data_IF_355247155119
#
_entry.id   IF_355247155119
#
_cell.length_a   1.000
_cell.length_b   1.000
_cell.length_c   1.000
_cell.angle_alpha   90.00
_cell.angle_beta   90.00
_cell.angle_gamma   90.00
#
_symmetry.space_group_name_H-M   'P 1'
#
loop_
_entity.id
_entity.type
_entity.pdbx_description
1 polymer ?
#
# COMPACT_ATOMS: atom_id res chain seq x y z
N UNK A 1 -17.38 14.79 8.79
CA UNK A 1 -16.05 14.71 9.44
C UNK A 1 -15.42 13.57 8.04
N UNK A 2 -13.96 14.22 8.38
CA UNK A 2 -13.08 13.46 7.28
C UNK A 2 -12.59 11.91 8.00
N UNK A 3 -13.40 11.26 7.12
CA UNK A 3 -12.81 9.63 7.64
C UNK A 3 -11.25 9.57 7.28
N UNK A 4 -10.55 9.85 8.44
CA UNK A 4 -8.92 9.65 7.58
C UNK A 4 -8.36 8.54 8.34
N UNK A 5 -8.11 7.87 7.53
CA UNK A 5 -7.30 6.40 8.49
C UNK A 5 -6.13 6.48 8.70
N UNK A 6 -5.88 5.66 9.62
CA UNK A 6 -3.94 5.47 9.59
C UNK A 6 -3.83 3.83 8.37
N UNK A 7 -2.24 4.14 8.23
CA UNK A 7 -1.88 2.87 7.66
C UNK A 7 -2.31 1.16 8.26
N UNK A 8 -2.34 1.99 9.76
CA UNK A 8 -2.47 0.38 11.01
C UNK A 8 -3.46 0.06 10.47
N UNK A 9 -4.96 1.37 10.45
CA UNK A 9 -6.56 0.67 10.23
C UNK A 9 -6.21 -0.18 8.95
N UNK A 10 -5.73 0.32 7.85
CA UNK A 10 -5.64 -0.61 6.35
C UNK A 10 -5.35 -1.82 6.53
N UNK A 11 -3.71 -1.80 7.17
CA UNK A 11 -2.67 -2.92 7.84
C UNK A 11 -3.76 -4.10 8.13
N UNK A 12 -4.74 -3.61 9.41
CA UNK A 12 -5.09 -4.81 10.07
C UNK A 12 -6.03 -5.38 9.32
N UNK A 13 -6.68 -4.43 8.84
CA UNK A 13 -8.11 -5.36 7.42
C UNK A 13 -7.39 -6.25 6.98
N UNK A 14 -5.96 -6.03 6.07
CA UNK A 14 -5.48 -6.80 5.26
C UNK A 14 -5.25 -8.24 6.25
N UNK A 15 -4.84 -8.18 7.27
CA UNK A 15 -3.66 -9.17 8.68
C UNK A 15 -5.23 -9.65 8.69
N UNK A 16 -6.24 -9.16 9.00
CA UNK A 16 -7.59 -9.99 9.30
C UNK A 16 -8.00 -10.87 8.19
N UNK A 17 -7.95 -10.95 6.96
CA UNK A 17 -7.49 -12.15 5.54
C UNK A 17 -6.90 -13.37 6.10
N UNK A 18 -5.13 -13.03 5.95
CA UNK A 18 -4.30 -14.11 6.18
C UNK A 18 -2.98 -13.28 6.68
N UNK A 19 -2.71 -14.42 8.21
CA UNK A 19 -1.14 -13.59 8.29
C UNK A 19 0.02 -13.53 6.97
N UNK A 20 0.30 -12.60 7.04
CA UNK A 20 1.30 -12.01 5.51
C UNK A 20 2.96 -11.55 6.09
N UNK A 21 3.76 -11.78 5.13
CA UNK A 21 4.98 -11.17 5.20
C UNK A 21 4.80 -9.47 5.12
N UNK A 22 5.74 -8.70 5.74
CA UNK A 22 5.63 -7.34 6.00
C UNK A 22 5.55 -6.49 4.44
N UNK A 23 6.56 -7.36 2.75
CA UNK A 23 6.92 -6.67 2.00
C UNK A 23 5.41 -6.94 1.51
N UNK A 24 4.47 -8.13 1.46
CA UNK A 24 3.46 -8.16 1.11
C UNK A 24 2.03 -6.96 1.79
N UNK A 25 1.87 -7.00 3.01
CA UNK A 25 1.45 -6.20 3.54
C UNK A 25 1.58 -4.56 3.09
N UNK A 26 2.68 -4.24 3.18
CA UNK A 26 3.39 -2.44 2.65
C UNK A 26 2.47 -2.70 1.13
N UNK A 27 2.82 -3.51 -0.12
CA UNK A 27 2.08 -3.64 -0.92
C UNK A 27 0.70 -3.10 -0.81
N UNK A 28 -0.27 -3.96 -0.01
CA UNK A 28 -1.18 -4.18 -0.24
C UNK A 28 -1.91 -2.66 0.43
N UNK A 29 -1.03 -2.35 1.10
CA UNK A 29 -1.43 -1.46 2.10
C UNK A 29 -1.17 0.01 0.80
N UNK A 30 -0.20 -0.30 0.01
CA UNK A 30 -0.21 0.99 -0.84
C UNK A 30 -1.16 0.94 -1.92
N UNK A 31 -1.33 -0.01 -2.58
CA UNK A 31 -2.33 -0.39 -3.54
C UNK A 31 -3.79 0.00 -3.17
N UNK A 32 -4.09 0.37 -1.54
CA UNK A 32 -5.42 0.58 -1.36
C UNK A 32 -5.25 2.37 -1.33
N UNK A 33 -4.02 2.59 -0.73
CA UNK A 33 -3.72 4.09 -1.35
C UNK A 33 -3.97 4.85 -1.94
N UNK A 34 -2.94 4.02 -3.57
CA UNK A 34 -3.23 4.05 -4.86
C UNK A 34 -4.60 4.80 -5.07
N UNK A 35 -5.44 3.06 -5.48
CA UNK A 35 -6.83 3.11 -6.04
C UNK A 35 -7.84 4.08 -4.94
N UNK A 36 -7.66 4.01 -3.75
CA UNK A 36 -8.31 5.43 -2.96
C UNK A 36 -7.97 7.00 -3.78
N UNK A 37 -6.90 7.37 -4.01
CA UNK A 37 -6.50 8.71 -4.65
C UNK A 37 -6.92 8.76 -5.77
N UNK A 38 -7.31 7.30 -6.63
CA UNK A 38 -8.09 7.50 -7.78
C UNK A 38 -9.17 7.49 -7.70
N UNK A 39 -9.94 6.50 -6.99
CA UNK A 39 -11.48 6.73 -7.14
C UNK A 39 -12.08 7.43 -6.32
N UNK A 40 -11.77 7.84 -5.08
CA UNK A 40 -12.37 8.13 -4.04
C UNK A 40 -11.97 9.97 -4.18
N UNK A 41 -11.13 10.23 -5.07
CA UNK A 41 -10.14 11.83 -5.07
C UNK A 41 -9.81 12.39 -3.98
N UNK A 42 -9.38 11.46 -3.28
CA UNK A 42 -8.90 11.92 -1.35
C UNK A 42 -8.23 10.59 -1.08
N UNK A 43 -6.61 11.27 -0.08
CA UNK A 43 -5.89 10.01 0.24
C UNK A 43 -6.34 9.54 1.63
N UNK A 44 -6.60 7.70 1.11
CA UNK A 44 -7.28 6.98 2.52
C UNK A 44 -6.30 7.27 3.57
N UNK A 45 -5.39 7.13 3.52
CA UNK A 45 -4.70 7.29 4.71
C UNK A 45 -3.60 8.45 4.90
N UNK A 46 -3.52 9.11 6.00
CA UNK A 46 -3.54 10.18 6.27
C UNK A 46 -2.39 10.24 7.43
N UNK A 47 -1.93 9.56 7.92
CA UNK A 47 -0.76 9.50 8.72
C UNK A 47 0.71 9.26 7.88
N UNK A 48 0.94 8.67 7.02
CA UNK A 48 1.91 7.72 6.37
C UNK A 48 1.52 8.11 4.70
N UNK A 49 3.10 8.64 4.24
CA UNK A 49 2.73 8.49 2.59
C UNK A 49 3.98 7.76 2.29
N UNK A 50 4.00 7.08 1.23
CA UNK A 50 4.69 5.98 0.38
C UNK A 50 6.14 6.39 -0.05
N UNK A 51 7.36 5.88 0.40
CA UNK A 51 8.39 6.26 -0.47
C UNK A 51 8.75 4.86 -1.32
N UNK A 52 9.32 5.29 -2.40
CA UNK A 52 9.95 4.52 -3.38
C UNK A 52 11.33 3.49 -3.45
N UNK A 53 11.20 2.95 -2.17
CA UNK A 53 12.06 1.86 -1.89
C UNK A 53 12.80 0.86 -2.66
N UNK A 54 13.78 0.06 -2.49
CA UNK A 54 13.84 -0.64 -3.25
C UNK A 54 13.60 -1.72 -3.66
N UNK A 55 12.36 -2.32 -3.02
CA UNK A 55 11.79 -3.39 -3.26
C UNK A 55 10.24 -2.93 -3.34
N UNK A 56 9.93 -1.76 -4.12
CA UNK A 56 8.67 -1.21 -4.23
C UNK A 56 8.61 -0.19 -2.91
N UNK A 57 7.19 0.11 -3.15
CA UNK A 57 6.95 1.36 -2.21
C UNK A 57 6.22 0.94 -0.92
N UNK A 58 6.92 1.67 0.10
CA UNK A 58 7.06 1.30 1.43
C UNK A 58 6.30 2.33 2.15
N UNK A 59 5.43 1.93 3.49
CA UNK A 59 5.00 3.25 4.29
C UNK A 59 6.60 3.08 4.90
N UNK A 60 6.92 3.97 5.70
CA UNK A 60 8.01 4.28 6.51
C UNK A 60 7.38 3.25 7.95
N UNK A 61 6.45 4.20 8.49
CA UNK A 61 6.19 4.06 9.63
C UNK A 61 5.22 2.65 9.88
N UNK A 62 4.48 2.06 9.12
CA UNK A 62 4.53 0.52 9.00
C UNK A 62 5.64 -0.24 8.85
N UNK A 63 6.02 -0.21 8.31
CA UNK A 63 7.78 -1.04 7.94
C UNK A 63 8.36 -0.50 9.66
N UNK A 64 8.39 0.54 10.36
CA UNK A 64 9.00 0.50 11.70
C UNK A 64 8.27 -0.50 12.51
N UNK A 65 7.34 -0.74 12.27
CA UNK A 65 6.65 -2.04 13.43
C UNK A 65 6.39 -3.29 12.58
N UNK A 66 7.02 -3.47 11.61
CA UNK A 66 6.95 -4.39 10.82
C UNK A 66 8.36 -5.37 10.88
N UNK A 67 8.85 -4.61 10.67
CA UNK A 67 10.30 -4.84 10.87
C UNK A 67 11.04 -5.70 11.59
N UNK A 68 10.48 -6.11 12.53
CA UNK A 68 11.22 -7.24 13.69
C UNK A 68 10.67 -8.34 13.48
N UNK A 69 9.67 -8.87 12.29
CA UNK A 69 9.23 -10.25 11.58
C UNK A 69 10.21 -10.63 10.73
N UNK A 70 10.96 -9.82 10.21
CA UNK A 70 11.74 -10.12 9.24
C UNK A 70 11.48 -11.20 7.94
N UNK A 71 11.79 -12.39 8.09
CA UNK A 71 11.23 -13.47 6.89
C UNK A 71 9.95 -13.93 7.44
N UNK A 72 9.19 -13.51 8.99
CA UNK A 72 8.23 -14.50 9.47
C UNK A 72 7.22 -13.19 8.80
N UNK A 73 6.09 -14.41 8.56
CA UNK A 73 5.06 -13.57 8.75
C UNK A 73 4.12 -13.04 10.10
N UNK A 74 3.95 -11.50 9.77
CA UNK A 74 3.25 -10.79 10.74
C UNK A 74 1.88 -11.48 10.69
N UNK A 75 1.48 -11.63 12.20
CA UNK A 75 0.22 -12.72 12.54
C UNK A 75 -0.85 -12.06 12.37
N UNK A 76 -2.17 -11.76 12.40
CA UNK A 76 -3.13 -11.60 12.08
C UNK A 76 -3.46 -10.36 13.29
N UNK A 77 -3.45 -10.79 14.71
CA UNK A 77 -3.63 -9.37 15.79
C UNK A 77 -2.76 -8.60 16.10
N UNK A 78 -1.44 -8.19 15.09
CA UNK A 78 -0.72 -7.09 15.27
C UNK A 78 -1.06 -5.74 15.68
N UNK A 79 -2.33 -5.68 15.02
CA UNK A 79 -3.00 -4.41 15.18
C UNK A 79 -4.20 -3.94 15.64
N UNK A 80 -4.39 -4.59 16.83
CA UNK A 80 -5.92 -5.29 17.49
C UNK A 80 -6.22 -3.85 17.83
N UNK A 81 -5.21 -2.78 17.83
CA UNK A 81 -6.04 -1.28 18.46
C UNK A 81 -6.52 -0.69 17.67
N UNK A 82 -6.22 -0.98 16.29
CA UNK A 82 -6.55 -0.10 14.94
C UNK A 82 -8.17 0.02 14.80
N UNK A 83 -8.50 0.56 14.53
CA UNK A 83 -10.16 1.74 14.42
C UNK A 83 -11.19 0.51 13.36
N UNK A 84 -11.88 0.10 13.37
CA UNK A 84 -12.66 -0.79 12.58
C UNK A 84 -13.25 0.57 11.71
N UNK A 85 -12.98 -0.36 9.92
CA UNK A 85 -13.40 0.56 9.31
C UNK A 85 -15.07 0.43 9.14
N UNK A 86 -16.28 1.04 8.88
CA UNK A 86 -17.19 1.09 8.53
C UNK A 86 -17.86 1.66 7.26
N UNK A 87 -16.64 2.47 6.88
CA UNK A 87 -17.56 3.66 5.84
C UNK A 87 -17.08 2.30 4.67
N UNK A 88 -18.47 1.99 4.25
CA UNK A 88 -18.76 1.17 3.25
C UNK A 88 -18.02 1.30 1.73
N UNK A 89 -17.87 2.53 1.29
CA UNK A 89 -16.94 2.82 -0.04
C UNK A 89 -15.55 2.30 0.10
N UNK A 90 -14.93 2.42 1.12
CA UNK A 90 -13.75 2.05 1.77
C UNK A 90 -13.52 0.63 2.06
N UNK A 91 -14.42 -0.33 2.46
CA UNK A 91 -14.61 -1.28 2.71
C UNK A 91 -14.72 -2.11 1.12
N UNK A 92 -15.25 -1.44 -0.07
CA UNK A 92 -15.39 -2.21 -1.15
C UNK A 92 -14.29 -2.00 -1.67
N UNK A 93 -13.75 -0.62 -1.35
CA UNK A 93 -12.15 -0.82 -2.24
C UNK A 93 -11.31 -1.32 -1.54
N UNK A 94 -11.32 -2.00 -0.44
CA UNK A 94 -9.85 -2.82 0.28
C UNK A 94 -11.00 -4.39 0.11
N UNK A 95 -11.57 -4.66 -0.08
CA UNK A 95 -12.25 -6.11 -1.04
C UNK A 95 -11.88 -6.03 -2.84
N UNK A 96 -11.88 -5.03 -3.21
CA UNK A 96 -11.65 -4.77 -4.53
C UNK A 96 -10.12 -5.35 -4.48
N UNK A 97 -9.01 -4.50 -4.12
CA UNK A 97 -7.59 -4.59 -4.05
C UNK A 97 -7.48 -6.02 -3.12
N UNK A 98 -8.18 -6.22 -1.90
CA UNK A 98 -7.85 -8.05 -1.82
C UNK A 98 -8.24 -9.11 -2.92
N UNK A 99 -9.49 -8.94 -3.79
CA UNK A 99 -9.47 -9.88 -4.92
C UNK A 99 -8.63 -9.66 -5.49
N UNK A 100 -8.03 -8.33 -6.19
CA UNK A 100 -6.73 -8.19 -7.26
C UNK A 100 -5.49 -8.86 -6.99
N UNK A 101 -5.69 -8.22 -5.57
CA UNK A 101 -3.73 -8.45 -5.18
C UNK A 101 -3.47 -9.77 -4.34
N UNK A 102 -4.62 -9.99 -2.99
CA UNK A 102 -4.79 -10.98 -2.13
C UNK A 102 -3.80 -12.37 -1.98
N UNK A 103 -4.32 -12.83 -3.27
CA UNK A 103 -3.75 -14.06 -3.87
C UNK A 103 -2.24 -13.97 -4.47
N UNK A 104 -1.65 -13.02 -4.78
CA UNK A 104 -0.27 -12.76 -4.75
C UNK A 104 0.54 -12.95 -3.53
N UNK A 105 2.15 -13.15 -3.98
CA UNK A 105 2.86 -13.58 -2.82
C UNK A 105 3.72 -11.85 -2.70
N UNK A 106 4.70 -12.04 -1.84
CA UNK A 106 5.39 -10.47 -2.09
C UNK A 106 6.33 -10.07 -2.91
N UNK A 107 6.88 -10.84 -3.91
CA UNK A 107 7.88 -10.99 -5.31
C UNK A 107 7.24 -10.73 -6.71
N UNK A 108 5.96 -11.59 -6.14
CA UNK A 108 4.63 -11.08 -7.68
C UNK A 108 4.17 -9.64 -7.79
N UNK A 109 3.91 -8.84 -6.32
CA UNK A 109 3.78 -7.64 -6.00
C UNK A 109 4.71 -6.50 -6.24
N UNK A 110 6.01 -7.16 -6.02
CA UNK A 110 7.01 -6.27 -6.13
C UNK A 110 7.25 -6.30 -7.71
N UNK A 111 7.20 -7.55 -8.31
CA UNK A 111 7.35 -7.22 -9.69
C UNK A 111 6.12 -6.23 -10.74
N UNK A 112 4.75 -6.27 -9.98
CA UNK A 112 4.10 -5.30 -10.31
C UNK A 112 4.66 -3.88 -10.12
N UNK A 113 4.73 -3.49 -9.37
CA UNK A 113 5.26 -2.22 -8.23
C UNK A 113 6.51 -1.32 -9.17
N UNK A 114 7.47 -2.28 -9.25
CA UNK A 114 8.35 -1.94 -10.35
C UNK A 114 8.10 -1.92 -11.62
N UNK A 115 7.01 -2.20 -12.32
CA UNK A 115 6.81 -1.73 -13.86
C UNK A 115 5.81 -0.68 -13.77
N UNK A 116 5.58 -0.30 -12.70
CA UNK A 116 4.28 1.29 -12.42
C UNK A 116 5.09 2.32 -12.23
N UNK A 117 4.51 3.26 -13.02
CA UNK A 117 4.83 5.17 -13.23
C UNK A 117 5.45 5.84 -11.73
N UNK A 118 4.37 5.48 -10.88
CA UNK A 118 4.64 6.13 -9.45
C UNK A 118 5.83 6.13 -8.85
N UNK A 119 6.52 4.54 -8.80
CA UNK A 119 7.54 3.93 -8.39
C UNK A 119 8.50 4.00 -9.47
N UNK A 120 8.14 3.89 -10.58
CA UNK A 120 9.60 4.35 -11.83
C UNK A 120 9.98 5.93 -11.60
N UNK A 121 8.82 6.54 -11.66
CA UNK A 121 9.57 8.19 -11.68
C UNK A 121 10.03 8.54 -10.46
N UNK A 122 9.94 8.05 -9.13
CA UNK A 122 10.07 8.42 -8.27
C UNK A 122 11.76 8.28 -7.69
N UNK A 123 12.03 6.81 -8.34
CA UNK A 123 13.19 5.93 -8.79
C UNK A 123 14.18 6.44 -10.13
N UNK A 124 13.68 7.88 -10.52
CA UNK A 124 14.58 8.29 -11.67
C UNK A 124 16.18 8.72 -10.97
N UNK A 125 17.14 8.08 -11.38
CA UNK A 125 18.43 8.16 -10.95
C UNK A 125 19.00 7.59 -9.56
N UNK A 126 18.48 6.99 -9.28
CA UNK A 126 18.23 5.85 -8.25
C UNK A 126 18.74 4.74 -8.94
N UNK A 127 19.93 3.58 -8.75
CA UNK A 127 20.27 2.64 -9.29
C UNK A 127 19.46 1.55 -8.69
N UNK A 128 19.33 0.29 -9.22
CA UNK A 128 18.40 -0.62 -8.83
C UNK A 128 18.90 -1.33 -7.65
N UNK A 129 18.01 -1.10 -6.61
CA UNK A 129 18.74 -2.50 -4.90
C UNK A 129 19.29 -0.92 -4.00
N UNK A 130 19.45 0.35 -4.72
CA UNK A 130 19.90 1.20 -4.06
C UNK A 130 18.78 2.00 -2.99
N UNK A 131 19.13 2.24 -2.11
CA UNK A 131 18.27 2.93 -1.03
C UNK A 131 17.70 3.94 -1.41
N UNK A 132 16.27 4.37 -1.16
CA UNK A 132 15.60 6.10 -1.72
C UNK A 132 14.43 5.63 -0.82
N UNK A 133 14.47 6.87 0.07
CA UNK A 133 13.11 7.38 0.61
C UNK A 133 12.09 8.67 0.28
N UNK A 134 12.58 8.71 -1.43
CA UNK A 134 12.01 9.45 -2.29
C UNK A 134 10.50 9.46 -2.05
N UNK A 135 10.16 10.22 -1.40
CA UNK A 135 8.20 10.05 -1.18
C UNK A 135 7.74 9.86 -2.70
N UNK A 136 6.29 8.77 -2.95
CA UNK A 136 5.95 9.09 -4.47
C UNK A 136 4.91 9.98 -4.32
N UNK A 137 4.93 10.78 -5.32
CA UNK A 137 3.87 12.02 -5.93
C UNK A 137 2.54 11.51 -6.11
N UNK A 138 1.62 12.25 -5.14
CA UNK A 138 0.37 11.58 -5.09
C UNK A 138 -0.71 12.00 -6.80
N UNK A 139 -0.13 13.00 -7.10
CA UNK A 139 -0.96 12.96 -7.99
C UNK A 139 -0.30 12.29 -9.58
N UNK A 140 0.90 12.01 -9.51
CA UNK A 140 1.56 11.04 -10.67
C UNK A 140 0.59 9.51 -10.13
N UNK A 141 0.54 9.24 -8.71
CA UNK A 141 -0.20 8.12 -8.92
C UNK A 141 -2.01 7.77 -8.89
N UNK A 142 -2.47 9.13 -8.28
CA UNK A 142 -3.96 9.52 -9.11
C UNK A 142 -4.06 9.11 -10.53
N UNK A 143 -2.85 9.91 -11.16
CA UNK A 143 -3.39 10.02 -12.95
C UNK A 143 -3.26 8.29 -13.56
N UNK A 144 -2.01 7.67 -12.88
CA UNK A 144 -1.91 6.64 -13.11
C UNK A 144 -2.74 5.46 -13.04
N UNK A 145 -3.47 5.50 -11.98
CA UNK A 145 -4.19 4.72 -11.44
C UNK A 145 -5.58 4.68 -11.92
N UNK A 146 -6.19 5.90 -12.70
CA UNK A 146 -6.60 6.62 -13.23
C UNK A 146 -7.17 5.96 -14.17
N UNK A 147 -5.65 5.83 -15.14
CA UNK A 147 -5.75 5.62 -16.46
C UNK A 147 -6.09 4.31 -16.75
N UNK A 148 -5.38 3.63 -15.35
CA UNK A 148 -5.99 1.83 -15.76
C UNK A 148 -7.22 1.58 -15.49
N UNK A 149 -7.86 2.45 -14.76
CA UNK A 149 -9.28 1.88 -14.45
C UNK A 149 -9.62 2.58 -15.68
N UNK A 150 -9.64 3.85 -16.52
CA UNK A 150 -10.68 4.16 -17.49
C UNK A 150 -9.93 3.22 -18.75
N UNK A 151 -8.60 2.13 -18.80
CA UNK A 151 -8.41 1.36 -20.10
C UNK A 151 -7.64 1.94 -20.96
N UNK A 152 -6.57 2.59 -20.37
CA UNK A 152 -5.40 3.48 -20.93
C UNK A 152 -4.25 2.39 -21.73
#
# INVERSE_FOLDING_TARGET
MENNLSVFDVANWFLRQESMSDKKLQKLCYYAYAWGMALLNRPLISDSKFEAWAHGPVSPELYKECKEYGWTDIPQDKFTNAKSIEDKSIVDLLESVWATYGDRNADELEALTHRETPWRTARTGVMPGERSNKQLDDKIMHDFYLGIYNGD
#
